data_IF_497740489939
#
_entry.id   IF_497740489939
#
_cell.length_a   1.000
_cell.length_b   1.000
_cell.length_c   1.000
_cell.angle_alpha   90.00
_cell.angle_beta   90.00
_cell.angle_gamma   90.00
#
_symmetry.space_group_name_H-M   'P 1'
#
loop_
_entity.id
_entity.type
_entity.pdbx_description
1 polymer ?
#
# COMPACT_ATOMS: atom_id res chain seq x y z
N UNK A 1 13.40 -3.42 -3.18
CA UNK A 1 12.24 -2.82 -3.80
C UNK A 1 11.64 -4.02 -4.93
N UNK A 2 10.08 -3.34 -4.79
CA UNK A 2 9.31 -4.25 -5.52
C UNK A 2 7.90 -3.82 -5.21
N UNK A 3 7.37 -3.82 -7.09
CA UNK A 3 5.92 -3.12 -6.68
C UNK A 3 4.63 -3.88 -6.35
N UNK A 4 4.07 -3.60 -5.62
CA UNK A 4 3.01 -4.33 -4.87
C UNK A 4 1.22 -3.80 -5.01
N UNK A 5 0.52 -4.98 -5.26
CA UNK A 5 -0.70 -4.09 -5.36
C UNK A 5 -1.35 -4.26 -3.69
N UNK A 6 -2.04 -2.70 -3.68
CA UNK A 6 -2.84 -2.38 -2.64
C UNK A 6 -4.09 -3.37 -2.76
N UNK A 7 -4.09 -4.37 -1.82
CA UNK A 7 -5.31 -4.85 -1.74
C UNK A 7 -6.24 -4.35 -0.33
N UNK A 8 -5.77 -3.88 1.07
CA UNK A 8 -6.51 -3.62 1.88
C UNK A 8 -5.71 -2.73 2.60
N UNK A 9 -6.71 -1.75 3.34
CA UNK A 9 -6.17 -0.96 3.95
C UNK A 9 -7.05 -1.05 5.22
N UNK A 10 -6.18 -1.23 6.76
CA UNK A 10 -6.61 -1.25 8.09
C UNK A 10 -6.27 -0.21 9.32
N UNK A 11 -7.34 0.56 9.80
CA UNK A 11 -6.98 1.98 10.51
C UNK A 11 -6.82 1.92 11.85
N UNK A 12 -6.68 0.24 12.55
CA UNK A 12 -6.53 0.75 13.48
C UNK A 12 -5.95 -1.41 13.11
N UNK A 13 -4.15 -1.97 13.72
CA UNK A 13 -2.89 -0.75 14.22
C UNK A 13 -2.93 0.08 13.27
N UNK A 14 -3.41 0.99 11.92
CA UNK A 14 -2.76 1.19 10.91
C UNK A 14 -1.66 0.38 9.96
N UNK A 15 -2.35 -0.48 8.93
CA UNK A 15 -1.72 -0.99 8.43
C UNK A 15 -2.09 -1.42 7.24
N UNK A 16 -1.43 -1.81 6.31
CA UNK A 16 -1.77 -1.79 4.78
C UNK A 16 -1.49 -3.49 4.62
N UNK A 17 -2.45 -3.63 4.01
CA UNK A 17 -2.17 -5.45 2.88
C UNK A 17 -1.72 -5.39 1.24
N UNK A 18 -0.67 -5.76 1.10
CA UNK A 18 -0.11 -5.78 -0.06
C UNK A 18 -0.05 -7.18 -0.89
N UNK A 19 -0.21 -7.18 -2.11
CA UNK A 19 0.48 -8.16 -2.96
C UNK A 19 1.52 -8.29 -3.78
N UNK A 20 2.51 -9.06 -3.37
CA UNK A 20 3.68 -9.08 -4.19
C UNK A 20 3.33 -10.08 -5.48
N UNK A 21 2.81 -9.35 -6.62
CA UNK A 21 3.17 -10.28 -7.90
C UNK A 21 4.09 -10.91 -8.37
N UNK A 22 5.34 -10.63 -8.04
CA UNK A 22 6.80 -11.23 -8.41
C UNK A 22 6.34 -12.60 -7.34
N UNK A 23 6.49 -12.25 -5.94
CA UNK A 23 6.58 -13.34 -5.62
C UNK A 23 4.95 -14.10 -4.95
N UNK A 24 3.98 -13.79 -5.40
CA UNK A 24 2.66 -14.47 -5.18
C UNK A 24 2.20 -14.56 -3.47
N UNK A 25 2.53 -13.81 -2.88
CA UNK A 25 2.23 -13.63 -1.65
C UNK A 25 1.81 -12.65 -0.97
N UNK A 26 0.60 -12.36 0.03
CA UNK A 26 0.08 -11.52 0.88
C UNK A 26 1.56 -10.98 1.96
N UNK A 27 1.54 -10.11 2.26
CA UNK A 27 1.85 -9.11 3.44
C UNK A 27 1.31 -8.24 3.91
N UNK A 28 1.61 -8.04 5.33
CA UNK A 28 1.05 -6.82 5.83
C UNK A 28 2.80 -5.94 5.71
N UNK A 29 2.07 -4.10 5.68
CA UNK A 29 3.26 -3.42 6.43
C UNK A 29 2.72 -2.04 7.38
N UNK A 30 3.08 -1.86 8.31
CA UNK A 30 2.81 -1.23 9.26
C UNK A 30 3.23 0.49 8.90
N UNK A 31 2.02 1.41 8.93
CA UNK A 31 2.46 2.26 8.20
C UNK A 31 2.75 3.39 9.55
N UNK A 32 3.63 4.52 9.66
CA UNK A 32 3.42 5.54 10.28
C UNK A 32 1.84 6.50 9.63
N UNK A 33 1.47 7.13 10.68
CA UNK A 33 0.24 8.09 10.39
C UNK A 33 0.57 9.10 9.06
N UNK A 34 1.66 9.47 9.01
CA UNK A 34 1.61 10.08 7.91
C UNK A 34 1.50 9.29 6.60
N UNK A 35 1.85 8.42 6.20
CA UNK A 35 2.16 7.33 5.05
C UNK A 35 0.47 6.53 5.22
N UNK A 36 -0.08 6.26 6.17
CA UNK A 36 -1.83 6.03 6.23
C UNK A 36 -2.57 7.18 5.77
N UNK A 37 -1.99 8.61 6.49
CA UNK A 37 -3.05 9.53 5.64
C UNK A 37 -2.73 9.97 3.99
N UNK A 38 -1.59 9.50 3.32
CA UNK A 38 -1.39 9.59 2.09
C UNK A 38 -2.01 8.55 1.35
N UNK A 39 -1.93 7.44 1.86
CA UNK A 39 -2.66 6.27 1.50
C UNK A 39 -4.02 6.36 0.92
N UNK A 40 -4.67 6.44 2.42
CA UNK A 40 -6.23 7.01 2.33
C UNK A 40 -6.59 7.74 1.59
N UNK A 41 -5.85 9.00 1.08
CA UNK A 41 -5.78 9.79 0.20
C UNK A 41 -6.18 9.84 -1.28
N UNK A 42 -5.04 8.92 -1.68
CA UNK A 42 -4.69 7.97 -3.36
C UNK A 42 -6.16 7.21 -2.95
N UNK A 43 -6.40 6.14 -1.48
CA UNK A 43 -7.67 5.45 -2.29
C UNK A 43 -9.47 6.30 -2.70
N UNK A 44 -8.83 7.41 -1.84
CA UNK A 44 -10.35 8.59 -2.19
C UNK A 44 -9.94 9.15 -3.35
N UNK A 45 -9.05 9.03 -3.83
CA UNK A 45 -8.81 9.53 -5.52
C UNK A 45 -9.47 8.76 -6.66
N UNK A 46 -8.70 7.32 -6.10
CA UNK A 46 -8.94 6.57 -6.76
C UNK A 46 -10.53 6.15 -6.76
N UNK A 47 -11.10 6.15 -6.00
CA UNK A 47 -12.83 6.11 -5.73
C UNK A 47 -13.46 6.50 -6.89
N UNK A 48 -13.18 7.52 -7.68
CA UNK A 48 -13.75 7.75 -9.04
C UNK A 48 -13.65 7.10 -10.06
N UNK A 49 -13.14 6.18 -10.09
CA UNK A 49 -12.88 5.43 -11.20
C UNK A 49 -12.81 4.18 -10.53
N UNK A 50 -14.11 3.19 -11.00
CA UNK A 50 -14.22 2.10 -10.19
C UNK A 50 -13.50 0.76 -10.71
N UNK A 51 -12.48 0.82 -11.18
CA UNK A 51 -11.83 -0.07 -11.68
C UNK A 51 -10.36 0.31 -11.49
N UNK A 52 -9.89 1.52 -10.44
CA UNK A 52 -7.91 1.96 -10.77
C UNK A 52 -7.44 0.90 -9.61
N UNK A 53 -6.49 0.12 -10.08
CA UNK A 53 -5.71 -0.48 -8.97
C UNK A 53 -4.71 0.26 -8.53
N UNK A 54 -4.20 0.24 -7.45
CA UNK A 54 -3.21 0.89 -6.72
C UNK A 54 -2.26 0.12 -6.46
N UNK A 55 -0.69 0.68 -7.01
CA UNK A 55 -0.03 0.24 -6.86
C UNK A 55 1.20 0.81 -6.23
N UNK A 56 2.00 0.48 -5.01
CA UNK A 56 2.58 1.03 -3.80
C UNK A 56 3.89 0.19 -4.41
N UNK A 57 4.90 1.17 -4.33
CA UNK A 57 6.44 1.17 -4.42
C UNK A 57 7.04 0.57 -2.62
N UNK A 58 8.22 -0.76 -2.62
CA UNK A 58 7.84 -1.32 -1.27
C UNK A 58 9.12 -1.66 -0.92
N UNK A 59 10.13 -1.62 -0.31
CA UNK A 59 11.15 -2.16 0.85
C UNK A 59 10.62 -3.74 1.24
N UNK A 60 10.58 -4.83 0.29
CA UNK A 60 10.40 -5.67 1.31
C UNK A 60 11.04 -6.56 2.13
N UNK A 61 12.35 -5.89 2.59
CA UNK A 61 13.17 -6.40 3.32
C UNK A 61 12.41 -5.69 4.48
N UNK A 62 12.76 -4.33 4.43
CA UNK A 62 12.38 -3.41 5.90
C UNK A 62 10.76 -3.43 5.80
N UNK A 63 9.74 -3.71 4.72
CA UNK A 63 8.19 -3.72 5.05
C UNK A 63 7.89 -2.74 5.24
N UNK A 64 8.04 -1.37 4.35
CA UNK A 64 8.03 -0.01 4.30
C UNK A 64 7.40 0.61 2.82
N UNK A 65 6.96 1.44 3.20
CA UNK A 65 6.69 2.52 1.95
C UNK A 65 7.73 3.21 1.31
N UNK A 66 7.57 3.53 0.30
CA UNK A 66 8.91 4.30 -0.57
C UNK A 66 7.83 4.90 -1.51
N UNK A 67 8.39 6.53 -1.11
CA UNK A 67 7.49 7.35 -1.82
C UNK A 67 8.46 8.23 -2.78
N UNK A 68 8.15 7.71 -4.37
CA UNK A 68 9.28 8.29 -5.05
C UNK A 68 9.23 10.07 -4.71
N UNK A 69 9.88 11.09 -4.23
CA UNK A 69 9.40 13.04 -4.57
C UNK A 69 9.67 12.93 -5.83
#
# INVERSE_FOLDING_TARGET
MTICLLVEVQMDPNQVVLYDTKQQVNFTVPLAETDFNLVSLMIASSQKSDDEAIYLQVDSSKKTLIWNN
#
